data_IF_948730172912
#
_entry.id   IF_948730172912
#
_cell.length_a   1.000
_cell.length_b   1.000
_cell.length_c   1.000
_cell.angle_alpha   90.00
_cell.angle_beta   90.00
_cell.angle_gamma   90.00
#
_symmetry.space_group_name_H-M   'P 1'
#
loop_
_entity.id
_entity.type
_entity.pdbx_description
1 polymer ?
#
# COMPACT_ATOMS: atom_id res chain seq x y z
N UNK A 1 -30.09 5.06 -60.42
CA UNK A 1 -28.54 5.12 -60.81
C UNK A 1 -28.23 6.25 -59.83
N UNK A 2 -28.03 6.64 -58.84
CA UNK A 2 -27.14 5.85 -57.87
C UNK A 2 -25.54 6.39 -58.42
N UNK A 3 -25.17 7.79 -57.62
CA UNK A 3 -23.81 7.63 -57.17
C UNK A 3 -24.03 8.90 -55.79
N UNK A 4 -24.01 8.48 -54.73
CA UNK A 4 -23.63 8.61 -53.44
C UNK A 4 -21.91 8.43 -53.39
N UNK A 5 -21.47 9.47 -53.24
CA UNK A 5 -19.81 9.49 -53.35
C UNK A 5 -20.07 9.80 -51.63
N UNK A 6 -19.95 9.01 -50.93
CA UNK A 6 -19.62 9.42 -49.68
C UNK A 6 -18.47 8.88 -48.96
N UNK A 7 -17.35 9.92 -49.47
CA UNK A 7 -16.38 9.62 -48.91
C UNK A 7 -16.30 10.61 -47.91
N UNK A 8 -16.24 10.14 -46.32
CA UNK A 8 -16.24 11.07 -45.11
C UNK A 8 -15.19 12.40 -45.06
N UNK A 9 -14.82 13.24 -44.75
CA UNK A 9 -13.88 14.22 -44.72
C UNK A 9 -13.28 13.20 -43.48
N UNK A 10 -11.99 12.98 -43.87
CA UNK A 10 -11.28 12.67 -42.09
C UNK A 10 -10.90 14.56 -41.35
N UNK A 11 -11.46 14.20 -40.73
CA UNK A 11 -10.92 15.74 -40.11
C UNK A 11 -11.69 15.34 -38.55
N UNK A 12 -11.24 14.35 -37.91
CA UNK A 12 -10.99 14.15 -36.40
C UNK A 12 -10.47 14.99 -35.42
N UNK A 13 -10.34 16.28 -36.07
CA UNK A 13 -9.95 17.95 -34.71
C UNK A 13 -10.70 17.17 -33.71
N UNK A 14 -10.01 17.02 -32.74
CA UNK A 14 -10.57 16.83 -31.45
C UNK A 14 -10.68 17.85 -30.62
N UNK A 15 -11.47 19.22 -30.62
CA UNK A 15 -11.87 19.86 -30.12
C UNK A 15 -11.97 19.53 -28.60
N UNK A 16 -10.87 20.20 -27.70
CA UNK A 16 -11.12 20.02 -26.19
C UNK A 16 -12.22 20.35 -25.51
N UNK A 17 -13.01 20.02 -25.05
CA UNK A 17 -14.30 20.23 -24.60
C UNK A 17 -14.41 21.62 -23.30
N UNK A 18 -14.66 22.54 -23.33
CA UNK A 18 -14.36 23.12 -22.58
C UNK A 18 -14.75 22.89 -21.30
N UNK A 19 -12.82 23.41 -20.13
CA UNK A 19 -13.16 23.34 -18.95
C UNK A 19 -14.42 23.34 -17.85
N UNK A 20 -14.80 22.72 -17.20
CA UNK A 20 -16.10 23.20 -16.31
C UNK A 20 -15.81 23.95 -15.60
N UNK A 21 -15.56 25.37 -15.48
CA UNK A 21 -16.00 26.37 -14.56
C UNK A 21 -17.01 25.96 -13.59
N UNK A 22 -16.58 25.71 -12.28
CA UNK A 22 -17.67 25.97 -11.39
C UNK A 22 -18.33 24.59 -11.16
N UNK A 23 -17.74 23.82 -10.00
CA UNK A 23 -17.75 23.15 -9.36
C UNK A 23 -16.99 23.27 -8.29
N UNK A 24 -17.50 24.73 -7.66
CA UNK A 24 -16.88 25.54 -6.66
C UNK A 24 -16.04 24.56 -5.68
N UNK A 25 -14.93 24.21 -5.78
CA UNK A 25 -13.63 23.41 -5.22
C UNK A 25 -12.35 24.12 -5.43
N UNK A 26 -12.09 25.40 -4.51
CA UNK A 26 -10.69 26.51 -4.92
C UNK A 26 -9.46 25.54 -4.25
N UNK A 27 -9.06 24.93 -5.01
CA UNK A 27 -7.98 24.05 -4.68
C UNK A 27 -6.33 25.24 -4.97
N UNK A 28 -6.22 25.76 -3.43
CA UNK A 28 -5.06 26.46 -3.66
C UNK A 28 -4.39 25.98 -2.46
N UNK A 29 -3.06 25.21 -3.27
CA UNK A 29 -1.89 24.95 -2.62
C UNK A 29 -0.93 25.71 -1.83
N UNK A 30 -1.50 26.85 -1.06
CA UNK A 30 -0.60 27.30 -0.32
C UNK A 30 -1.07 27.04 0.85
N UNK A 31 -0.11 26.49 1.81
CA UNK A 31 0.30 26.62 3.74
C UNK A 31 -0.65 26.86 4.09
N UNK A 32 -1.56 26.29 4.31
CA UNK A 32 -1.58 25.58 6.03
C UNK A 32 -2.21 24.29 6.44
N UNK A 33 -1.58 23.58 5.92
CA UNK A 33 -2.47 22.10 6.61
C UNK A 33 -2.05 21.83 7.96
N UNK A 34 -2.84 23.06 9.08
CA UNK A 34 -2.95 22.25 10.43
C UNK A 34 -3.95 20.97 10.45
N UNK A 35 -2.79 19.57 10.77
CA UNK A 35 -3.69 18.61 10.95
C UNK A 35 -4.21 18.92 12.06
N UNK A 36 -5.32 19.05 12.54
CA UNK A 36 -6.09 18.46 13.29
C UNK A 36 -6.04 17.57 14.23
N UNK A 37 -5.50 17.47 15.34
CA UNK A 37 -4.67 16.46 15.91
C UNK A 37 -5.97 15.70 16.53
N UNK A 38 -6.87 14.75 15.80
CA UNK A 38 -7.43 13.79 16.88
C UNK A 38 -6.75 12.88 18.08
N UNK A 39 -6.59 13.51 19.16
CA UNK A 39 -5.18 12.65 20.46
C UNK A 39 -6.25 12.38 21.43
N UNK A 40 -7.08 11.40 20.95
CA UNK A 40 -7.42 11.15 22.58
C UNK A 40 -6.59 9.97 23.18
N UNK A 41 -6.12 10.91 23.88
CA UNK A 41 -5.42 9.74 24.58
C UNK A 41 -4.39 10.24 25.47
N UNK A 42 -5.04 10.02 27.07
CA UNK A 42 -4.31 10.30 28.03
C UNK A 42 -2.94 10.09 28.56
N UNK A 43 -1.58 11.34 28.12
CA UNK A 43 -0.21 10.88 28.85
C UNK A 43 0.48 12.41 29.29
N UNK A 44 -0.19 11.94 30.67
CA UNK A 44 0.89 12.42 31.88
C UNK A 44 1.96 13.81 31.45
N UNK A 45 1.55 14.79 31.88
CA UNK A 45 2.91 16.17 32.03
C UNK A 45 4.05 15.58 32.64
N UNK A 46 4.88 15.86 31.81
CA UNK A 46 6.19 16.18 32.46
C UNK A 46 7.28 16.11 31.04
N UNK A 47 7.83 17.58 30.88
CA UNK A 47 8.79 17.45 29.95
C UNK A 47 9.37 18.51 30.34
N UNK A 48 10.53 18.84 31.48
CA UNK A 48 11.85 19.86 30.93
C UNK A 48 12.24 19.88 29.70
N UNK A 49 12.24 20.95 29.37
CA UNK A 49 12.77 21.12 28.03
C UNK A 49 13.33 20.50 27.56
N UNK A 50 13.41 18.99 26.98
CA UNK A 50 13.67 18.04 26.26
C UNK A 50 12.85 18.03 24.68
N UNK A 51 14.01 18.62 23.64
CA UNK A 51 13.56 19.25 22.43
C UNK A 51 12.12 18.00 21.67
N UNK A 52 11.01 17.90 21.52
CA UNK A 52 10.33 16.84 20.91
C UNK A 52 10.73 15.95 20.26
N UNK A 53 11.90 16.16 19.24
CA UNK A 53 12.49 15.14 18.69
C UNK A 53 13.60 14.24 19.76
N UNK A 54 14.03 14.13 20.80
CA UNK A 54 14.81 13.37 21.83
C UNK A 54 13.79 13.20 22.37
N UNK A 55 12.69 13.40 22.38
CA UNK A 55 11.69 11.99 23.37
C UNK A 55 11.26 11.00 21.99
N UNK A 56 11.11 11.42 20.92
CA UNK A 56 10.86 10.90 19.54
C UNK A 56 11.72 9.72 19.04
N UNK A 57 12.99 10.68 19.44
CA UNK A 57 14.24 9.33 19.48
C UNK A 57 14.39 8.46 20.67
N UNK A 58 14.28 8.53 21.34
CA UNK A 58 14.37 7.65 22.63
C UNK A 58 13.47 7.07 22.62
N UNK A 59 11.64 7.25 22.72
CA UNK A 59 10.70 6.38 22.65
C UNK A 59 11.32 5.35 21.17
N UNK A 60 11.97 5.78 20.10
CA UNK A 60 11.91 4.69 19.05
C UNK A 60 13.11 4.16 19.40
N UNK A 61 14.39 4.55 20.08
CA UNK A 61 15.69 3.64 19.97
C UNK A 61 15.61 2.47 21.30
N UNK A 62 14.10 2.97 22.19
CA UNK A 62 13.43 1.49 23.08
C UNK A 62 12.51 0.98 22.40
N UNK A 63 11.81 1.40 21.83
CA UNK A 63 10.78 0.43 20.76
C UNK A 63 11.85 -0.44 19.69
N UNK A 64 12.49 0.27 18.91
CA UNK A 64 13.10 -0.79 17.50
C UNK A 64 14.06 -1.85 18.17
N UNK A 65 15.13 -1.14 19.90
CA UNK A 65 15.45 -2.73 20.40
C UNK A 65 14.28 -3.69 21.03
N UNK A 66 13.61 -3.67 21.19
CA UNK A 66 12.74 -4.59 22.25
C UNK A 66 11.75 -5.09 20.74
N UNK A 67 11.72 -4.53 19.34
CA UNK A 67 10.81 -4.78 18.35
C UNK A 67 12.22 -5.76 17.42
N UNK A 68 12.94 -5.16 17.11
CA UNK A 68 13.51 -5.98 16.51
C UNK A 68 14.11 -7.22 16.75
N UNK A 69 14.32 -7.79 18.39
CA UNK A 69 14.29 -9.32 18.28
C UNK A 69 13.35 -10.22 18.75
N UNK A 70 12.04 -9.39 18.38
CA UNK A 70 10.82 -10.10 18.95
C UNK A 70 10.37 -10.63 17.05
N UNK A 71 10.66 -9.31 16.25
CA UNK A 71 10.52 -9.73 14.86
C UNK A 71 11.60 -10.98 14.50
N UNK A 72 12.23 -10.87 14.60
CA UNK A 72 13.46 -12.12 13.95
C UNK A 72 12.63 -13.53 14.74
N UNK A 73 12.33 -13.51 15.86
CA UNK A 73 11.73 -14.92 16.92
C UNK A 73 10.57 -15.39 15.78
N UNK A 74 9.68 -13.69 15.21
CA UNK A 74 8.27 -13.80 15.58
C UNK A 74 8.32 -14.25 13.77
N UNK A 75 9.01 -13.53 13.04
CA UNK A 75 9.63 -13.91 11.40
C UNK A 75 8.88 -15.88 11.29
N UNK A 76 9.83 -16.21 12.19
CA UNK A 76 9.96 -18.04 11.87
C UNK A 76 8.59 -18.39 11.44
N UNK A 77 8.20 -18.64 13.35
CA UNK A 77 6.86 -18.56 13.79
C UNK A 77 5.80 -18.08 12.54
N UNK A 78 5.99 -16.30 12.62
CA UNK A 78 4.73 -16.33 11.63
C UNK A 78 4.85 -16.78 9.97
N UNK A 79 5.76 -16.92 9.47
CA UNK A 79 6.30 -17.43 8.06
C UNK A 79 5.03 -18.88 8.26
N UNK A 80 5.07 -20.09 9.06
CA UNK A 80 4.67 -21.19 9.44
C UNK A 80 2.95 -20.61 9.39
N UNK A 81 2.90 -19.63 10.12
CA UNK A 81 1.26 -19.98 10.14
C UNK A 81 0.84 -19.00 9.31
N UNK A 82 1.24 -17.71 8.41
CA UNK A 82 0.88 -17.39 7.56
C UNK A 82 1.23 -18.16 6.19
N UNK A 83 1.75 -19.34 6.07
CA UNK A 83 1.90 -19.67 5.07
C UNK A 83 0.28 -21.10 5.63
N UNK A 84 0.22 -21.49 6.66
CA UNK A 84 -1.03 -22.48 6.83
C UNK A 84 -2.45 -21.55 6.94
N UNK A 85 -2.16 -20.23 7.11
CA UNK A 85 -3.65 -19.59 6.53
C UNK A 85 -3.87 -19.22 5.34
N UNK A 86 -2.46 -18.86 4.16
CA UNK A 86 -2.29 -18.61 2.91
C UNK A 86 -2.84 -19.69 1.84
N UNK A 87 -2.33 -20.86 2.37
CA UNK A 87 -2.50 -22.38 1.90
C UNK A 87 -4.43 -22.77 1.89
N UNK A 88 -4.84 -22.62 3.29
CA UNK A 88 -6.56 -22.80 3.45
C UNK A 88 -7.09 -21.27 2.71
N UNK A 89 -6.49 -20.26 2.56
CA UNK A 89 -7.02 -19.41 1.64
C UNK A 89 -6.83 -19.52 0.16
N UNK A 90 -5.99 -20.04 -0.26
CA UNK A 90 -5.62 -20.35 -1.99
C UNK A 90 -6.65 -21.25 -2.03
N UNK A 91 -6.95 -22.34 -0.94
CA UNK A 91 -7.70 -23.45 -1.47
C UNK A 91 -9.13 -23.16 -1.50
N UNK A 92 -9.74 -22.34 -0.97
CA UNK A 92 -11.13 -21.63 -0.78
C UNK A 92 -11.36 -21.07 -2.10
N UNK A 93 -10.18 -20.32 -2.90
CA UNK A 93 -9.75 -19.27 -4.04
C UNK A 93 -10.22 -20.31 -5.03
N UNK A 94 -9.30 -21.04 -4.89
CA UNK A 94 -9.26 -22.37 -6.02
C UNK A 94 -10.40 -23.21 -6.22
N UNK A 95 -11.35 -23.07 -4.87
CA UNK A 95 -12.51 -23.89 -4.89
C UNK A 95 -13.49 -23.01 -5.96
N UNK A 96 -13.67 -21.40 -5.33
CA UNK A 96 -14.56 -20.48 -5.88
C UNK A 96 -14.01 -20.62 -7.47
N UNK A 97 -12.56 -20.46 -7.91
CA UNK A 97 -12.38 -20.25 -9.12
C UNK A 97 -12.65 -21.76 -9.89
N UNK A 98 -12.83 -22.61 -9.06
CA UNK A 98 -13.19 -23.35 -10.46
C UNK A 98 -14.78 -23.38 -10.50
N UNK A 99 -15.18 -22.78 -9.86
CA UNK A 99 -16.97 -22.52 -10.12
C UNK A 99 -16.62 -20.88 -11.05
N UNK A 100 -15.78 -20.42 -11.85
CA UNK A 100 -15.52 -19.04 -12.20
C UNK A 100 -15.17 -19.35 -13.27
N UNK A 101 -14.01 -20.81 -13.48
CA UNK A 101 -13.33 -20.78 -14.83
C UNK A 101 -14.20 -20.82 -15.95
N UNK A 102 -15.20 -21.64 -15.64
CA UNK A 102 -16.54 -22.14 -16.71
C UNK A 102 -16.59 -20.81 -17.64
N UNK A 103 -16.75 -19.61 -17.03
CA UNK A 103 -16.95 -18.76 -18.12
C UNK A 103 -15.88 -17.15 -19.07
N UNK A 104 -14.73 -17.57 -18.37
CA UNK A 104 -13.83 -16.18 -18.69
C UNK A 104 -12.52 -16.43 -19.80
N UNK A 105 -12.43 -16.70 -21.03
CA UNK A 105 -12.04 -16.58 -22.25
C UNK A 105 -10.61 -16.02 -21.77
N UNK A 106 -9.96 -15.78 -23.69
CA UNK A 106 -8.35 -15.55 -24.07
C UNK A 106 -8.19 -14.04 -23.85
N UNK A 107 -8.96 -13.41 -23.50
CA UNK A 107 -8.39 -11.65 -23.45
C UNK A 107 -7.51 -11.18 -21.91
N UNK A 108 -7.56 -12.41 -20.92
CA UNK A 108 -7.10 -11.84 -19.80
C UNK A 108 -5.17 -11.84 -19.86
N UNK A 109 -5.18 -12.69 -21.33
CA UNK A 109 -3.59 -13.28 -21.30
C UNK A 109 -2.64 -12.26 -21.21
N UNK A 110 -2.62 -10.98 -22.02
CA UNK A 110 -1.92 -10.24 -22.04
C UNK A 110 -1.68 -9.52 -20.91
N UNK A 111 -2.57 -9.00 -19.80
CA UNK A 111 -2.39 -8.34 -18.70
C UNK A 111 -1.80 -9.42 -17.48
N UNK A 112 -1.97 -11.09 -18.16
CA UNK A 112 -1.41 -11.77 -16.97
C UNK A 112 0.05 -12.05 -17.98
N UNK A 113 0.74 -11.61 -19.05
CA UNK A 113 1.89 -11.90 -19.21
C UNK A 113 2.94 -10.60 -18.74
N UNK A 114 2.54 -9.40 -18.57
CA UNK A 114 2.90 -8.04 -18.07
C UNK A 114 3.15 -8.29 -16.48
N UNK A 115 2.34 -8.46 -15.58
CA UNK A 115 2.03 -9.03 -14.32
C UNK A 115 3.50 -10.01 -14.08
N UNK A 116 3.53 -10.82 -15.26
CA UNK A 116 4.37 -11.81 -14.45
C UNK A 116 5.64 -11.89 -14.77
N UNK A 117 5.96 -10.91 -16.14
CA UNK A 117 7.53 -10.11 -15.91
C UNK A 117 8.08 -9.48 -14.92
N UNK A 118 7.37 -8.86 -14.74
CA UNK A 118 7.28 -7.41 -13.26
C UNK A 118 7.38 -8.72 -12.25
N UNK A 119 6.51 -9.69 -11.75
CA UNK A 119 6.93 -10.72 -10.83
C UNK A 119 8.32 -11.38 -11.12
N UNK A 120 8.57 -12.00 -12.41
CA UNK A 120 9.89 -12.47 -12.40
C UNK A 120 10.85 -11.93 -12.10
N UNK A 121 11.20 -10.44 -12.51
CA UNK A 121 12.21 -9.56 -11.99
C UNK A 121 12.12 -9.55 -10.40
N UNK A 122 11.11 -9.11 -9.68
CA UNK A 122 11.42 -9.02 -8.63
C UNK A 122 11.60 -10.40 -7.97
N UNK A 123 11.32 -11.56 -8.67
CA UNK A 123 11.44 -12.95 -7.70
C UNK A 123 12.94 -13.28 -8.04
N UNK A 124 13.78 -13.02 -8.87
CA UNK A 124 14.96 -12.84 -9.35
C UNK A 124 16.22 -12.43 -7.85
N UNK A 125 15.01 -10.88 -7.71
CA UNK A 125 15.87 -10.12 -6.81
C UNK A 125 15.59 -10.78 -5.59
N UNK A 126 14.67 -10.95 -5.52
CA UNK A 126 14.05 -11.96 -3.80
C UNK A 126 15.27 -13.37 -3.79
N UNK A 127 15.48 -13.84 -4.79
CA UNK A 127 16.34 -15.28 -4.19
C UNK A 127 17.42 -15.22 -4.49
N UNK A 128 18.22 -14.09 -4.81
CA UNK A 128 20.01 -14.02 -4.99
C UNK A 128 20.15 -13.01 -3.64
N UNK A 129 19.53 -12.26 -3.16
CA UNK A 129 19.53 -11.41 -2.23
C UNK A 129 19.57 -11.91 -0.88
N UNK A 130 20.73 -11.56 -0.12
CA UNK A 130 20.56 -11.86 1.60
C UNK A 130 19.69 -11.03 2.02
N UNK A 131 19.09 -11.39 3.28
CA UNK A 131 18.21 -10.62 4.32
C UNK A 131 19.13 -9.41 4.53
N UNK A 132 20.10 -9.51 4.90
CA UNK A 132 21.14 -7.83 4.78
C UNK A 132 20.56 -6.97 4.11
N UNK A 133 21.07 -7.72 2.58
CA UNK A 133 21.39 -6.85 1.12
C UNK A 133 20.02 -5.97 1.27
N UNK A 134 18.62 -6.73 1.60
CA UNK A 134 17.09 -6.32 1.40
C UNK A 134 17.19 -5.26 2.16
N UNK A 135 17.88 -5.12 3.67
CA UNK A 135 17.59 -4.57 4.51
C UNK A 135 18.43 -3.05 4.40
N UNK A 136 19.61 -2.86 3.60
CA UNK A 136 20.16 -2.45 2.72
C UNK A 136 20.09 -1.40 1.80
N UNK A 137 18.76 -2.28 1.31
CA UNK A 137 18.29 -1.29 -0.51
C UNK A 137 17.39 -0.43 0.25
N UNK A 138 15.90 -1.37 1.30
CA UNK A 138 15.32 -0.75 2.53
C UNK A 138 15.44 0.65 2.45
N UNK A 139 16.71 0.62 3.41
CA UNK A 139 17.56 1.81 4.08
C UNK A 139 17.57 2.76 3.02
N UNK A 140 17.88 1.96 1.95
CA UNK A 140 18.79 3.37 1.17
C UNK A 140 17.40 4.39 0.29
N UNK A 141 16.34 3.39 0.29
CA UNK A 141 14.97 3.44 -0.24
C UNK A 141 14.33 4.95 0.90
N UNK A 142 13.80 4.47 1.80
CA UNK A 142 13.70 5.36 3.03
C UNK A 142 14.93 6.78 2.85
N UNK A 143 16.10 6.33 2.86
CA UNK A 143 16.87 7.97 2.40
C UNK A 143 16.73 8.55 1.45
N UNK A 144 16.58 7.72 0.35
CA UNK A 144 16.26 8.97 -0.94
C UNK A 144 15.24 9.26 -0.81
N UNK A 145 14.21 9.08 -0.27
CA UNK A 145 12.39 9.39 -0.66
C UNK A 145 11.98 9.48 1.23
N UNK A 146 12.20 9.96 1.90
CA UNK A 146 11.48 10.01 3.52
C UNK A 146 10.45 10.04 3.28
N UNK A 147 9.51 11.15 2.95
CA UNK A 147 7.89 11.08 2.56
C UNK A 147 7.68 9.81 2.22
N UNK A 148 8.31 9.31 0.87
CA UNK A 148 7.06 8.30 0.60
C UNK A 148 7.17 6.78 1.45
N UNK A 149 8.43 6.71 2.45
CA UNK A 149 8.19 5.85 3.44
C UNK A 149 7.71 6.06 4.27
N UNK A 150 7.42 7.14 5.48
CA UNK A 150 6.44 7.81 6.21
C UNK A 150 4.75 7.05 5.42
N UNK A 151 4.59 7.57 4.48
CA UNK A 151 3.21 6.61 3.78
C UNK A 151 2.99 6.02 3.49
N UNK A 152 3.62 5.11 3.09
CA UNK A 152 3.64 3.45 3.75
C UNK A 152 3.83 2.88 4.56
N UNK A 153 4.71 3.54 5.72
CA UNK A 153 4.47 2.57 6.91
C UNK A 153 3.15 3.47 7.84
N UNK A 154 2.50 4.52 7.11
CA UNK A 154 1.46 5.02 7.93
C UNK A 154 0.19 4.09 7.48
N UNK A 155 0.33 3.53 6.06
CA UNK A 155 -0.95 2.95 5.69
C UNK A 155 -0.81 1.08 6.47
N UNK A 156 0.25 1.11 6.05
CA UNK A 156 0.84 -0.36 7.18
C UNK A 156 0.18 -0.57 8.21
N UNK A 157 0.70 0.63 9.18
CA UNK A 157 0.09 0.91 10.21
C UNK A 157 -1.39 0.95 10.79
N UNK A 158 -2.21 1.62 9.77
CA UNK A 158 -3.67 2.10 9.64
C UNK A 158 -3.83 0.59 9.07
N UNK A 159 -3.46 -0.20 8.61
CA UNK A 159 -4.23 -1.59 7.86
C UNK A 159 -4.24 -2.33 9.32
N UNK A 160 -3.13 -3.26 9.88
CA UNK A 160 -2.68 -3.36 10.65
C UNK A 160 -3.43 -2.99 12.36
N UNK A 161 -3.86 -1.86 12.54
CA UNK A 161 -4.49 -1.29 13.65
C UNK A 161 -6.48 -1.13 13.43
N UNK A 162 -5.85 -1.57 11.91
CA UNK A 162 -7.87 -1.52 11.59
C UNK A 162 -8.21 -3.27 11.85
N UNK A 163 -6.95 -3.90 11.62
CA UNK A 163 -7.47 -5.54 11.45
C UNK A 163 -7.37 -5.65 13.10
N UNK A 164 -6.42 -5.29 13.99
CA UNK A 164 -6.58 -4.95 15.38
C UNK A 164 -8.19 -4.72 16.02
N UNK A 165 -8.28 -3.39 15.74
CA UNK A 165 -9.44 -2.76 16.04
C UNK A 165 -11.25 -3.65 15.55
N UNK A 166 -10.78 -4.06 14.23
CA UNK A 166 -11.94 -5.28 13.55
C UNK A 166 -11.92 -6.59 14.29
N UNK A 167 -11.02 -6.78 14.91
CA UNK A 167 -10.58 -8.01 15.94
C UNK A 167 -11.09 -7.84 17.32
N UNK A 168 -10.86 -6.41 17.63
CA UNK A 168 -11.44 -5.91 18.92
C UNK A 168 -12.47 -5.35 19.19
N UNK A 169 -13.75 -5.94 18.48
CA UNK A 169 -14.61 -5.32 18.07
C UNK A 169 -15.11 -6.55 17.97
N UNK A 170 -15.17 -7.73 19.61
CA UNK A 170 -16.42 -8.59 19.45
C UNK A 170 -17.65 -7.79 19.69
N UNK A 171 -18.46 -7.82 18.58
CA UNK A 171 -19.77 -7.85 18.78
C UNK A 171 -20.54 -7.74 19.89
N UNK A 172 -21.34 -6.24 20.28
CA UNK A 172 -21.80 -6.14 21.57
C UNK A 172 -23.31 -7.53 21.80
N UNK A 173 -22.69 -8.36 22.73
CA UNK A 173 -23.49 -9.47 23.01
C UNK A 173 -24.33 -8.87 24.31
#
# INVERSE_FOLDING_TARGET
MADNDTTPPAATGFEPAAPLKTAGVNFNPESNASAESGTSSDATDNATSTSPKQAIKDGAAKVQQQATDKIYALADDGKARAGNALDQFAQLLTDAAAQVDEKLGEQYGQYARSAADTVTGFSGQIKDKQIDDLLDDARAFVRNSPAVAIGVAAALGFVAARVVQSGLDPRDA
#
